data_IF_970271065918
#
_entry.id   IF_970271065918
#
_cell.length_a   1.000
_cell.length_b   1.000
_cell.length_c   1.000
_cell.angle_alpha   90.00
_cell.angle_beta   90.00
_cell.angle_gamma   90.00
#
_symmetry.space_group_name_H-M   'P 1'
#
loop_
_entity.id
_entity.type
_entity.pdbx_description
1 polymer ?
#
# COMPACT_ATOMS: atom_id res chain seq x y z
N UNK A 1 -39.72 -6.31 11.04
CA UNK A 1 -39.84 -7.32 10.59
C UNK A 1 -38.85 -8.20 9.73
N UNK A 2 -38.32 -9.42 10.21
CA UNK A 2 -37.28 -10.10 10.07
C UNK A 2 -37.85 -11.25 8.48
N UNK A 3 -37.21 -11.10 7.87
CA UNK A 3 -37.67 -12.24 6.64
C UNK A 3 -36.41 -13.05 7.05
N UNK A 4 -37.22 -14.47 7.47
CA UNK A 4 -36.19 -15.96 7.56
C UNK A 4 -35.81 -16.03 6.16
N UNK A 5 -34.52 -16.04 6.03
CA UNK A 5 -33.62 -16.95 5.24
C UNK A 5 -34.05 -18.29 4.90
N UNK A 6 -35.12 -18.86 4.33
CA UNK A 6 -35.20 -20.06 4.28
C UNK A 6 -33.86 -21.35 3.12
N UNK A 7 -32.94 -22.04 3.76
CA UNK A 7 -31.92 -22.57 3.33
C UNK A 7 -32.37 -23.70 2.07
N UNK A 8 -32.04 -23.11 0.95
CA UNK A 8 -32.39 -23.67 -0.15
C UNK A 8 -31.44 -24.57 -0.46
N UNK A 9 -31.69 -25.81 -0.65
CA UNK A 9 -30.80 -26.98 -1.09
C UNK A 9 -30.55 -26.83 -2.43
N UNK A 10 -29.04 -26.60 -2.86
CA UNK A 10 -28.57 -26.21 -4.27
C UNK A 10 -28.55 -27.97 -4.70
N UNK A 11 -29.10 -27.84 -6.00
CA UNK A 11 -28.74 -29.32 -6.84
C UNK A 11 -27.41 -29.29 -7.51
N UNK A 12 -27.16 -30.73 -7.70
CA UNK A 12 -25.40 -30.54 -7.52
C UNK A 12 -25.34 -29.97 -9.46
N UNK A 13 -26.15 -29.66 -10.12
CA UNK A 13 -26.46 -29.39 -11.67
C UNK A 13 -25.63 -27.60 -11.14
N UNK A 14 -26.78 -27.14 -10.17
CA UNK A 14 -26.56 -25.61 -9.57
C UNK A 14 -25.35 -25.65 -9.17
N UNK A 15 -24.80 -26.46 -8.36
CA UNK A 15 -23.21 -26.30 -7.82
C UNK A 15 -22.10 -26.29 -9.14
N UNK A 16 -22.16 -26.79 -9.59
CA UNK A 16 -21.69 -26.68 -11.13
C UNK A 16 -21.57 -25.60 -12.12
N UNK A 17 -22.40 -25.20 -12.28
CA UNK A 17 -22.80 -23.68 -12.75
C UNK A 17 -21.63 -22.26 -11.48
N UNK A 18 -22.23 -22.55 -10.03
CA UNK A 18 -21.55 -22.00 -9.14
C UNK A 18 -19.66 -22.07 -8.93
N UNK A 19 -19.14 -23.71 -9.59
CA UNK A 19 -18.09 -23.91 -9.65
C UNK A 19 -17.44 -24.11 -11.14
N UNK A 20 -17.92 -22.83 -11.82
CA UNK A 20 -17.35 -22.62 -13.02
C UNK A 20 -15.80 -22.44 -12.91
N UNK A 21 -14.84 -22.95 -13.60
CA UNK A 21 -13.63 -22.51 -12.97
C UNK A 21 -13.02 -21.23 -13.67
N UNK A 22 -12.66 -21.05 -12.79
CA UNK A 22 -11.88 -19.45 -12.99
C UNK A 22 -10.62 -20.54 -14.25
N UNK A 23 -10.36 -19.73 -15.86
CA UNK A 23 -9.47 -20.03 -16.51
C UNK A 23 -7.82 -19.28 -16.00
N UNK A 24 -8.04 -18.63 -14.81
CA UNK A 24 -6.57 -19.09 -14.23
C UNK A 24 -5.87 -19.96 -13.82
N UNK A 25 -4.64 -20.86 -14.73
CA UNK A 25 -4.51 -21.72 -14.14
C UNK A 25 -3.90 -22.10 -12.79
N UNK A 26 -4.34 -22.96 -12.07
CA UNK A 26 -3.74 -23.28 -10.57
C UNK A 26 -1.88 -23.06 -10.46
N UNK A 27 -1.51 -22.71 -9.68
CA UNK A 27 -0.23 -22.57 -9.77
C UNK A 27 0.37 -24.03 -9.64
N UNK A 28 1.47 -23.91 -10.53
CA UNK A 28 2.30 -25.14 -10.43
C UNK A 28 3.14 -25.76 -9.34
N UNK A 29 2.63 -25.94 -8.33
CA UNK A 29 3.58 -26.44 -6.75
C UNK A 29 4.47 -26.95 -7.39
N UNK A 30 5.65 -26.64 -7.24
CA UNK A 30 6.94 -27.30 -7.47
C UNK A 30 6.61 -28.85 -6.80
N UNK A 31 7.90 -29.65 -7.24
CA UNK A 31 7.74 -31.18 -6.51
C UNK A 31 8.38 -31.29 -5.07
N UNK A 32 7.19 -30.52 -4.48
CA UNK A 32 7.59 -30.63 -2.73
C UNK A 32 7.48 -32.17 -1.98
N UNK A 33 7.90 -32.12 -1.13
CA UNK A 33 7.83 -33.26 -0.15
C UNK A 33 5.84 -33.15 0.17
N UNK A 34 5.20 -34.35 0.14
CA UNK A 34 3.51 -33.92 0.09
C UNK A 34 3.44 -33.94 2.17
N UNK A 35 2.51 -33.33 2.24
CA UNK A 35 2.71 -32.87 3.36
C UNK A 35 2.23 -34.23 4.53
N UNK A 36 2.27 -34.70 4.12
CA UNK A 36 1.78 -36.37 4.99
C UNK A 36 3.37 -37.15 5.04
N UNK A 37 4.43 -36.33 4.42
CA UNK A 37 5.79 -37.32 4.12
C UNK A 37 6.81 -36.67 5.45
N UNK A 38 6.52 -35.11 5.99
CA UNK A 38 6.83 -34.36 6.96
C UNK A 38 6.37 -35.35 8.58
N UNK A 39 7.68 -35.19 9.42
CA UNK A 39 7.80 -36.07 10.42
C UNK A 39 8.28 -35.40 11.56
N UNK A 40 9.25 -34.25 11.65
CA UNK A 40 9.85 -33.30 12.49
C UNK A 40 9.61 -32.13 12.51
N UNK A 41 9.06 -30.99 13.64
CA UNK A 41 9.36 -29.50 13.57
C UNK A 41 10.01 -29.03 12.17
N UNK A 42 11.31 -29.29 12.24
CA UNK A 42 11.96 -28.77 11.88
C UNK A 42 11.48 -28.88 10.25
N UNK A 43 11.83 -30.57 9.33
CA UNK A 43 11.11 -29.96 8.08
C UNK A 43 9.72 -29.68 7.62
N UNK A 44 8.91 -29.42 8.91
CA UNK A 44 7.99 -28.35 8.95
C UNK A 44 8.28 -27.09 8.82
N UNK A 45 9.27 -26.61 9.36
CA UNK A 45 9.50 -25.03 9.44
C UNK A 45 10.13 -24.51 8.56
N UNK A 46 11.18 -26.17 7.52
CA UNK A 46 11.44 -25.78 6.38
C UNK A 46 10.43 -25.50 5.13
N UNK A 47 10.01 -26.39 5.04
CA UNK A 47 8.48 -26.50 3.89
C UNK A 47 7.82 -25.14 3.72
N UNK A 48 7.50 -24.49 4.91
CA UNK A 48 6.43 -23.61 5.17
C UNK A 48 7.41 -22.44 4.87
N UNK A 49 8.55 -22.27 5.31
CA UNK A 49 9.66 -21.13 4.90
C UNK A 49 9.71 -21.01 3.95
N UNK A 50 10.12 -22.34 2.68
CA UNK A 50 10.38 -22.24 1.95
C UNK A 50 9.03 -21.63 0.60
N UNK A 51 7.70 -22.23 1.45
CA UNK A 51 6.56 -21.48 0.67
C UNK A 51 6.28 -20.33 0.71
N UNK A 52 6.77 -19.84 1.84
CA UNK A 52 6.56 -18.32 2.64
C UNK A 52 7.52 -17.12 1.84
N UNK A 53 8.44 -17.98 1.39
CA UNK A 53 9.79 -17.24 0.33
C UNK A 53 9.31 -17.08 -1.18
N UNK A 54 9.03 -18.26 -1.04
CA UNK A 54 8.32 -18.18 -3.08
C UNK A 54 7.14 -17.09 -2.95
N UNK A 55 6.23 -17.45 -2.08
CA UNK A 55 4.74 -16.49 -2.38
C UNK A 55 5.50 -14.98 -2.40
N UNK A 56 6.25 -14.57 -1.15
CA UNK A 56 6.93 -13.09 -1.24
C UNK A 56 7.68 -12.57 -3.01
N UNK A 57 8.46 -13.64 -3.38
CA UNK A 57 8.87 -13.52 -4.75
C UNK A 57 7.94 -13.38 -5.82
N UNK A 58 6.89 -14.38 -5.85
CA UNK A 58 6.13 -13.88 -6.76
C UNK A 58 5.20 -13.06 -6.25
N UNK A 59 4.78 -12.22 -5.16
CA UNK A 59 4.62 -10.90 -4.92
C UNK A 59 4.95 -9.44 -5.52
N UNK A 60 6.23 -10.16 -5.59
CA UNK A 60 7.29 -9.02 -6.64
C UNK A 60 7.16 -9.10 -7.86
N UNK A 61 6.87 -9.93 -8.74
CA UNK A 61 7.00 -10.65 -9.98
C UNK A 61 5.81 -10.01 -10.41
N UNK A 62 4.84 -10.20 -9.45
CA UNK A 62 3.42 -9.62 -9.90
C UNK A 62 3.21 -8.24 -9.74
N UNK A 63 3.55 -7.37 -9.16
CA UNK A 63 4.16 -6.16 -9.25
C UNK A 63 4.89 -5.66 -10.71
N UNK A 64 5.79 -6.51 -10.74
CA UNK A 64 6.63 -6.18 -12.27
C UNK A 64 5.94 -6.16 -13.46
N UNK A 65 5.54 -7.44 -14.00
CA UNK A 65 4.04 -7.89 -14.42
C UNK A 65 3.20 -6.65 -14.63
N UNK A 66 2.45 -6.12 -13.47
CA UNK A 66 1.74 -5.08 -13.55
C UNK A 66 2.04 -4.03 -14.21
N UNK A 67 3.24 -3.22 -13.44
CA UNK A 67 4.45 -2.07 -14.06
C UNK A 67 3.82 -2.14 -15.37
N UNK A 68 4.26 -3.83 -16.31
CA UNK A 68 4.71 -3.66 -17.46
C UNK A 68 3.91 -3.45 -18.64
N UNK A 69 2.46 -4.24 -17.97
CA UNK A 69 1.24 -4.20 -18.76
C UNK A 69 0.49 -3.18 -18.40
N UNK A 70 0.71 -2.33 -17.79
CA UNK A 70 -0.04 -0.58 -17.95
C UNK A 70 1.15 0.32 -18.74
N UNK A 71 2.37 -0.09 -19.51
CA UNK A 71 3.00 0.04 -20.25
C UNK A 71 2.51 -0.27 -21.87
N UNK A 72 2.04 -1.32 -22.14
CA UNK A 72 1.94 -1.91 -22.77
C UNK A 72 0.52 -1.87 -23.46
N UNK A 73 -0.12 -2.56 -22.46
CA UNK A 73 -1.93 -2.61 -22.47
C UNK A 73 -2.60 -0.73 -23.09
N UNK A 74 -3.01 -1.13 -24.14
CA UNK A 74 -3.98 0.06 -24.70
C UNK A 74 -4.72 0.79 -23.63
N UNK A 75 -4.88 2.15 -23.73
CA UNK A 75 -6.34 3.14 -22.71
C UNK A 75 -7.22 2.21 -22.47
N UNK A 76 -7.54 1.96 -21.33
CA UNK A 76 -8.80 1.43 -20.08
C UNK A 76 -8.49 -0.20 -20.17
N UNK A 77 -7.85 -1.10 -20.63
CA UNK A 77 -7.31 -2.16 -21.40
C UNK A 77 -6.86 -2.86 -20.04
N UNK A 78 -5.93 -2.48 -19.49
CA UNK A 78 -5.34 -2.55 -18.39
C UNK A 78 -6.23 -2.61 -16.43
N UNK A 79 -7.64 -1.42 -16.80
CA UNK A 79 -8.24 -1.46 -15.89
C UNK A 79 -9.17 -2.94 -15.75
N UNK A 80 -9.59 -3.20 -17.28
CA UNK A 80 -10.66 -3.93 -17.10
C UNK A 80 -9.94 -5.11 -16.84
N UNK A 81 -8.53 -5.59 -17.40
CA UNK A 81 -8.04 -6.90 -17.00
C UNK A 81 -7.84 -6.81 -15.46
N UNK A 82 -7.43 -6.08 -14.83
CA UNK A 82 -7.72 -5.87 -13.46
C UNK A 82 -8.54 -5.93 -12.54
N UNK A 83 -9.81 -5.56 -13.08
CA UNK A 83 -11.50 -5.44 -12.66
C UNK A 83 -12.11 -7.12 -12.99
N UNK A 84 -11.69 -7.97 -14.32
CA UNK A 84 -12.16 -8.78 -15.04
C UNK A 84 -11.59 -10.27 -15.07
N UNK A 85 -10.13 -10.08 -14.36
CA UNK A 85 -9.22 -11.24 -15.20
C UNK A 85 -8.52 -11.54 -13.74
N UNK A 86 -7.97 -10.80 -12.86
CA UNK A 86 -7.60 -10.92 -11.76
C UNK A 86 -8.37 -11.33 -10.44
N UNK A 87 -7.36 -12.19 -9.63
CA UNK A 87 -8.68 -12.39 -8.54
C UNK A 87 -7.94 -11.08 -7.17
N UNK A 88 -7.79 -9.95 -7.32
CA UNK A 88 -7.98 -8.69 -6.64
C UNK A 88 -8.28 -7.52 -7.00
N UNK A 89 -8.48 -6.71 -6.74
CA UNK A 89 -8.99 -5.21 -6.89
C UNK A 89 -7.72 -4.84 -7.52
N UNK A 90 -8.06 -3.21 -7.68
CA UNK A 90 -7.21 -2.03 -8.22
C UNK A 90 -6.02 -1.56 -7.28
N UNK A 91 -6.68 -1.90 -5.53
CA UNK A 91 -6.13 -1.08 -4.38
C UNK A 91 -5.12 -2.09 -4.38
N UNK A 92 -4.97 -3.68 -4.73
CA UNK A 92 -4.19 -4.81 -4.24
C UNK A 92 -2.91 -4.27 -5.55
N UNK A 93 -3.01 -4.30 -6.91
CA UNK A 93 -2.60 -3.78 -7.81
C UNK A 93 -1.25 -2.83 -7.68
N UNK A 94 -2.24 -1.57 -7.32
CA UNK A 94 -1.20 -0.75 -7.29
C UNK A 94 -0.59 -0.13 -5.78
N UNK A 95 -0.66 -1.37 -5.25
CA UNK A 95 0.31 -1.36 -4.17
C UNK A 95 1.68 -2.26 -4.56
N UNK A 96 1.11 -3.76 -5.17
CA UNK A 96 1.97 -4.15 -5.52
C UNK A 96 3.16 -4.03 -6.45
N UNK A 97 2.39 -2.71 -7.35
CA UNK A 97 3.01 -2.10 -8.62
C UNK A 97 3.99 -1.20 -7.61
N UNK A 98 4.02 -0.27 -6.86
CA UNK A 98 4.41 0.61 -5.78
C UNK A 98 5.55 -0.03 -5.19
N UNK A 99 5.61 -1.31 -5.15
CA UNK A 99 6.54 -2.18 -3.72
C UNK A 99 7.62 -2.36 -5.06
N UNK A 100 7.45 -2.89 -6.18
CA UNK A 100 7.87 -3.86 -7.57
C UNK A 100 8.40 -1.95 -8.13
N UNK A 101 8.42 -1.18 -8.02
CA UNK A 101 8.97 -0.04 -8.61
C UNK A 101 9.85 0.69 -7.71
N UNK A 102 9.47 0.65 -6.27
CA UNK A 102 10.08 1.26 -5.01
C UNK A 102 11.64 0.69 -5.08
N UNK A 103 11.80 -1.12 -5.23
CA UNK A 103 12.67 -2.15 -5.21
C UNK A 103 13.20 -1.61 -6.59
N UNK A 104 12.73 -1.79 -8.16
CA UNK A 104 13.45 -1.73 -8.91
C UNK A 104 14.04 -0.06 -9.09
N UNK A 105 13.64 0.61 -9.29
CA UNK A 105 14.10 2.30 -8.91
C UNK A 105 15.33 2.66 -7.57
N UNK A 106 15.53 1.31 -6.71
CA UNK A 106 16.72 1.26 -6.29
C UNK A 106 16.07 2.30 -4.31
N UNK A 107 15.04 2.75 -4.65
CA UNK A 107 14.28 3.28 -3.20
C UNK A 107 14.40 2.84 -2.12
N UNK A 108 14.52 1.13 -1.96
CA UNK A 108 14.24 0.43 -0.71
C UNK A 108 15.05 -0.57 -0.94
N UNK A 109 16.37 -0.83 -0.24
CA UNK A 109 17.47 -2.11 0.05
C UNK A 109 16.95 -3.40 -0.12
N UNK A 110 17.34 -4.40 -1.35
CA UNK A 110 16.39 -5.27 -1.45
C UNK A 110 16.72 -6.69 0.09
N UNK A 111 17.72 -6.19 0.39
CA UNK A 111 17.96 -7.07 0.84
C UNK A 111 17.74 -7.27 2.85
N UNK A 112 17.13 -6.04 2.85
CA UNK A 112 16.25 -5.76 4.56
C UNK A 112 15.00 -5.49 4.71
N UNK A 113 14.26 -5.96 3.61
CA UNK A 113 13.03 -5.82 3.28
C UNK A 113 12.13 -7.11 4.16
N UNK A 114 11.17 -6.26 4.87
CA UNK A 114 10.21 -7.87 5.04
C UNK A 114 9.80 -8.56 4.41
N UNK A 115 9.01 -9.38 4.68
CA UNK A 115 8.77 -10.96 3.70
C UNK A 115 7.15 -10.34 3.20
N UNK A 116 6.67 -9.38 3.45
CA UNK A 116 5.04 -8.96 3.41
C UNK A 116 5.17 -7.44 2.15
N UNK A 117 5.00 -7.41 1.35
CA UNK A 117 4.38 -6.70 0.44
C UNK A 117 3.42 -5.62 1.06
N UNK A 118 2.29 -5.91 2.20
CA UNK A 118 1.76 -4.91 3.06
C UNK A 118 2.62 -4.44 4.25
N UNK A 119 3.77 -4.87 4.14
CA UNK A 119 4.71 -3.83 5.13
C UNK A 119 5.57 -3.02 4.29
N UNK A 120 6.49 -3.36 3.37
CA UNK A 120 7.14 -2.88 2.36
C UNK A 120 6.48 -1.71 1.83
N UNK A 121 5.10 -1.84 1.60
CA UNK A 121 4.16 -0.94 0.59
C UNK A 121 4.20 0.32 1.91
N UNK A 122 4.14 0.19 3.31
CA UNK A 122 3.91 1.02 4.27
C UNK A 122 4.77 1.74 4.51
N UNK A 123 6.62 1.25 4.04
CA UNK A 123 7.68 1.66 3.47
C UNK A 123 7.45 2.81 2.65
N UNK A 124 7.68 2.47 1.56
CA UNK A 124 7.15 2.81 0.39
C UNK A 124 6.59 4.25 0.47
N UNK A 125 5.48 4.61 1.65
CA UNK A 125 4.47 5.92 1.75
C UNK A 125 5.21 6.62 2.51
N UNK A 126 6.85 6.42 3.24
CA UNK A 126 7.32 7.26 3.78
C UNK A 126 8.46 8.12 3.13
N UNK A 127 8.07 10.00 3.35
CA UNK A 127 8.80 10.78 2.41
C UNK A 127 10.49 10.18 2.87
N UNK A 128 11.32 11.23 2.15
CA UNK A 128 13.02 10.80 2.53
C UNK A 128 12.94 10.93 3.32
N UNK A 129 12.76 12.03 4.40
CA UNK A 129 13.08 12.23 5.68
C UNK A 129 12.53 11.37 6.95
N UNK A 130 10.95 10.59 6.37
CA UNK A 130 10.61 9.89 7.37
C UNK A 130 11.88 8.26 7.31
N UNK A 131 12.08 8.25 5.75
CA UNK A 131 12.58 7.07 5.99
C UNK A 131 13.95 7.21 6.64
N UNK A 132 14.88 8.04 6.47
CA UNK A 132 16.05 8.61 6.82
C UNK A 132 16.10 7.67 9.07
N UNK A 133 14.72 9.03 9.21
CA UNK A 133 14.71 8.55 10.65
C UNK A 133 14.07 7.14 11.21
N UNK A 134 13.09 6.54 10.30
CA UNK A 134 13.01 4.91 10.13
C UNK A 134 14.34 4.01 10.52
N UNK A 135 14.79 4.37 9.13
CA UNK A 135 16.42 3.57 9.06
C UNK A 135 17.00 3.94 9.93
N UNK A 136 17.17 4.81 11.10
CA UNK A 136 18.14 5.46 12.46
C UNK A 136 17.42 4.93 13.40
N UNK A 137 15.87 4.44 13.41
CA UNK A 137 15.43 3.59 14.23
C UNK A 137 15.80 2.24 14.49
N UNK A 138 16.12 1.89 12.84
CA UNK A 138 16.10 0.42 12.74
C UNK A 138 15.29 -0.26 12.27
N UNK A 139 14.05 0.65 11.74
CA UNK A 139 12.85 -0.04 11.46
C UNK A 139 13.25 -0.76 9.61
N UNK A 140 14.32 -0.34 9.04
CA UNK A 140 14.77 -1.35 7.70
C UNK A 140 15.05 -2.45 8.08
N UNK A 141 14.51 -4.23 8.54
CA UNK A 141 14.83 -5.27 8.61
C UNK A 141 14.14 -6.13 8.03
N UNK A 142 14.71 -7.28 8.22
CA UNK A 142 13.67 -8.58 7.69
C UNK A 142 12.59 -8.63 8.58
N UNK A 143 12.72 -8.38 9.70
CA UNK A 143 11.42 -9.11 11.02
C UNK A 143 11.01 -8.31 11.42
N UNK A 144 10.96 -7.02 11.23
CA UNK A 144 9.74 -5.80 11.26
C UNK A 144 8.40 -6.22 10.67
N UNK A 145 7.89 -5.95 11.79
CA UNK A 145 6.30 -5.97 11.42
C UNK A 145 5.36 -4.59 10.81
N UNK A 146 4.64 -4.86 10.78
CA UNK A 146 3.61 -3.63 10.07
C UNK A 146 3.14 -3.08 10.86
N UNK A 147 2.74 -3.31 11.60
CA UNK A 147 2.36 -2.43 13.56
C UNK A 147 3.45 -1.48 13.70
N UNK A 148 4.72 -2.24 13.58
CA UNK A 148 5.63 -1.22 14.27
C UNK A 148 6.18 0.11 13.22
N UNK A 149 6.20 -0.20 11.95
CA UNK A 149 5.67 1.00 10.63
C UNK A 149 4.90 1.84 11.10
N UNK A 150 3.01 1.20 11.29
CA UNK A 150 2.18 2.34 11.70
C UNK A 150 2.27 3.02 12.80
N UNK A 151 3.00 2.37 13.55
CA UNK A 151 3.11 2.83 15.03
C UNK A 151 4.37 4.52 14.96
N UNK A 152 5.30 3.93 13.94
CA UNK A 152 6.09 4.77 13.71
C UNK A 152 5.87 5.84 12.78
N UNK A 153 4.65 5.88 11.95
CA UNK A 153 4.33 7.24 11.31
C UNK A 153 3.23 7.52 12.46
N UNK A 154 2.59 7.00 13.21
CA UNK A 154 1.80 7.82 14.23
C UNK A 154 2.57 8.43 15.25
N UNK A 155 3.54 7.98 15.50
CA UNK A 155 4.78 9.25 16.19
C UNK A 155 5.02 10.45 15.63
N UNK A 156 5.47 10.02 14.96
CA UNK A 156 6.08 11.26 13.26
C UNK A 156 4.85 12.41 13.59
N UNK A 157 3.57 11.95 13.15
CA UNK A 157 2.32 12.41 12.89
C UNK A 157 2.18 13.61 14.66
N UNK A 158 1.78 12.58 15.23
CA UNK A 158 1.87 13.65 16.65
C UNK A 158 2.75 14.05 16.88
N UNK A 159 4.18 14.11 16.98
CA UNK A 159 5.17 14.93 16.77
C UNK A 159 4.98 16.54 16.25
N UNK A 160 4.29 16.04 14.84
CA UNK A 160 4.11 17.43 13.69
C UNK A 160 3.39 18.06 13.67
N UNK A 161 2.10 17.69 14.80
CA UNK A 161 0.82 18.56 15.32
C UNK A 161 0.96 19.96 16.28
N UNK A 162 1.80 19.53 17.00
CA UNK A 162 2.43 21.29 17.59
C UNK A 162 3.13 22.07 16.84
N UNK A 163 3.50 21.97 15.31
CA UNK A 163 4.25 22.82 14.60
C UNK A 163 3.34 23.16 13.78
N UNK A 164 2.57 22.22 13.18
CA UNK A 164 1.11 22.82 12.13
C UNK A 164 0.57 23.84 13.14
N UNK A 165 0.20 23.65 14.42
CA UNK A 165 -0.65 24.84 15.10
C UNK A 165 0.08 25.96 14.84
N UNK A 166 1.45 26.03 15.27
CA UNK A 166 1.80 27.23 15.49
C UNK A 166 2.24 28.23 13.89
N UNK A 167 2.51 27.21 13.41
CA UNK A 167 2.31 28.35 11.43
C UNK A 167 1.21 28.38 11.45
N UNK A 168 -0.29 27.74 11.27
CA UNK A 168 -1.17 28.08 11.01
C UNK A 168 -1.62 29.09 11.87
N UNK A 169 -0.91 29.47 13.19
CA UNK A 169 -1.10 30.92 14.25
C UNK A 169 0.06 31.75 13.44
N UNK A 170 0.48 31.74 13.11
CA UNK A 170 1.79 32.53 12.76
C UNK A 170 1.15 32.97 10.67
N UNK A 171 0.78 32.49 9.73
CA UNK A 171 -0.59 32.71 9.07
C UNK A 171 -1.48 33.54 9.17
N UNK A 172 -2.40 33.06 10.15
CA UNK A 172 -3.20 33.95 10.58
C UNK A 172 -2.99 35.53 11.16
N UNK A 173 -1.71 35.43 12.20
CA UNK A 173 -1.32 36.37 11.95
C UNK A 173 -0.93 37.51 10.60
N UNK A 174 0.04 37.17 9.91
CA UNK A 174 0.35 37.74 8.63
C UNK A 174 -1.13 38.03 7.41
N UNK A 175 -1.56 36.91 7.63
CA UNK A 175 -2.96 37.80 7.06
C UNK A 175 -4.03 38.82 7.78
N UNK A 176 -3.65 38.74 8.97
CA UNK A 176 -4.34 40.11 9.77
C UNK A 176 -3.54 41.41 9.17
N UNK A 177 -2.70 40.67 9.39
CA UNK A 177 -1.38 42.40 9.02
C UNK A 177 -1.50 43.19 7.80
N UNK A 178 -1.55 42.24 7.12
CA UNK A 178 -2.00 42.31 5.39
C UNK A 178 -3.44 43.04 5.37
N UNK A 179 -4.02 42.47 5.77
CA UNK A 179 -5.43 43.80 5.65
C UNK A 179 -5.76 44.56 6.61
N UNK A 180 -5.15 44.82 7.21
CA UNK A 180 -4.53 46.09 8.34
C UNK A 180 -3.69 47.17 7.40
N UNK A 181 -2.67 46.44 6.54
CA UNK A 181 -1.71 47.51 5.46
C UNK A 181 -2.75 47.63 4.29
N UNK A 182 -3.57 46.65 4.14
CA UNK A 182 -4.46 46.94 2.85
C UNK A 182 -5.38 48.47 2.72
N UNK A 183 -6.09 48.48 4.51
CA UNK A 183 -6.82 49.57 4.80
C UNK A 183 -5.95 50.62 4.62
N UNK A 184 -4.93 50.61 5.41
CA UNK A 184 -4.16 52.33 5.27
C UNK A 184 -3.89 52.57 3.93
N UNK A 185 -3.55 51.80 3.39
CA UNK A 185 -3.25 52.10 1.78
C UNK A 185 -4.33 52.95 1.02
N UNK A 186 -5.46 52.15 1.68
CA UNK A 186 -6.85 52.47 0.94
C UNK A 186 -7.13 53.61 1.71
N UNK A 187 -7.14 54.49 2.68
CA UNK A 187 -7.31 55.39 3.67
C UNK A 187 -6.28 56.32 3.14
N UNK A 188 -5.06 56.31 2.68
CA UNK A 188 -3.74 57.25 2.35
C UNK A 188 -4.49 57.64 0.47
N UNK A 189 -4.90 56.29 -0.26
CA UNK A 189 -5.24 56.45 -1.70
C UNK A 189 -6.38 57.72 -1.95
N UNK A 190 -7.46 57.58 -0.63
CA UNK A 190 -9.01 58.12 -0.45
C UNK A 190 -8.15 59.35 -0.11
N UNK A 191 -7.12 60.20 0.71
CA UNK A 191 -6.73 61.03 0.82
C UNK A 191 -6.13 61.88 -0.07
N UNK A 192 -5.25 61.21 -0.74
CA UNK A 192 -4.57 61.95 -2.02
C UNK A 192 -5.76 62.10 -3.34
N UNK A 193 -6.80 61.40 -3.11
CA UNK A 193 -7.82 61.84 -4.74
C UNK A 193 -8.59 63.20 -3.69
N UNK A 194 -8.58 62.91 -2.84
CA UNK A 194 -9.41 64.37 -2.29
C UNK A 194 -8.62 66.01 -2.17
N UNK A 195 -7.04 65.75 -2.04
CA UNK A 195 -6.25 66.55 -1.90
C UNK A 195 -5.65 67.53 -3.37
#
# INVERSE_FOLDING_TARGET
MARKLTPRIVTADEVSDILTPSEAPAPRLSRRPAPARLRTRANFADVILSLWTEAEENFLAIGRYLNHARTVLEHGEFMAMVDRDLPFRYSTANRLMKVAAAIDDGLLPTDSLPPSYATVYEMVLLNPQEREQAAAQGLFRPDVRRQDIIAFKKHLRAAALPDLAAERAELARLEAERARIDARIAELREKLRTA
#
